data_IF_839245156642
#
_entry.id   IF_839245156642
#
_cell.length_a   1.000
_cell.length_b   1.000
_cell.length_c   1.000
_cell.angle_alpha   90.00
_cell.angle_beta   90.00
_cell.angle_gamma   90.00
#
_symmetry.space_group_name_H-M   'P 1'
#
loop_
_entity.id
_entity.type
_entity.pdbx_description
1 polymer ?
#
# COMPACT_ATOMS: atom_id res chain seq x y z
N UNK A 1 -2.30 -28.54 16.16
CA UNK A 1 -1.73 -27.90 17.32
C UNK A 1 -2.55 -26.55 17.57
N UNK A 2 -3.71 -26.32 18.51
CA UNK A 2 -4.13 -25.19 18.14
C UNK A 2 -3.80 -23.63 18.87
N UNK A 3 -3.56 -22.82 18.04
CA UNK A 3 -3.14 -21.22 18.22
C UNK A 3 -4.02 -20.52 19.37
N UNK A 4 -3.72 -20.76 20.21
CA UNK A 4 -4.02 -19.56 21.16
C UNK A 4 -4.71 -18.46 20.65
N UNK A 5 -6.17 -17.87 20.69
CA UNK A 5 -6.61 -17.03 20.49
C UNK A 5 -6.77 -15.77 22.04
N UNK A 6 -5.28 -15.61 22.35
CA UNK A 6 -5.51 -14.73 23.29
C UNK A 6 -4.80 -12.94 22.94
N UNK A 7 -5.67 -12.54 22.35
CA UNK A 7 -5.85 -10.85 22.71
C UNK A 7 -7.04 -10.80 21.04
N UNK A 8 -7.76 -9.89 21.96
CA UNK A 8 -9.30 -9.78 20.65
C UNK A 8 -8.95 -9.03 19.09
N UNK A 9 -9.08 -10.32 18.47
CA UNK A 9 -8.66 -10.29 16.86
C UNK A 9 -8.90 -8.81 16.78
N UNK A 10 -8.29 -8.05 15.99
CA UNK A 10 -8.43 -6.97 15.54
C UNK A 10 -9.70 -7.35 14.18
N UNK A 11 -10.96 -7.00 14.20
CA UNK A 11 -12.00 -7.50 13.15
C UNK A 11 -11.50 -6.16 11.96
N UNK A 12 -10.79 -7.02 10.77
CA UNK A 12 -10.58 -5.72 9.58
C UNK A 12 -11.97 -5.29 8.99
N UNK A 13 -12.94 -5.91 9.31
CA UNK A 13 -14.31 -5.70 8.82
C UNK A 13 -14.83 -4.69 9.27
N UNK A 14 -14.79 -4.34 10.84
CA UNK A 14 -15.03 -3.12 11.24
C UNK A 14 -14.22 -1.99 11.10
N UNK A 15 -13.46 -2.10 10.84
CA UNK A 15 -12.35 -0.99 10.16
C UNK A 15 -12.41 -0.67 8.62
N UNK A 16 -12.92 -1.19 7.93
CA UNK A 16 -13.34 -0.99 6.42
C UNK A 16 -14.46 -0.73 6.37
N UNK A 17 -15.52 -0.77 7.19
CA UNK A 17 -16.65 -0.52 7.10
C UNK A 17 -16.65 1.07 7.41
N UNK A 18 -15.89 1.28 8.82
CA UNK A 18 -15.74 2.19 9.47
C UNK A 18 -15.13 4.04 8.05
N UNK A 19 -14.32 3.06 7.10
CA UNK A 19 -13.33 3.83 6.27
C UNK A 19 -13.78 4.00 4.98
N UNK A 20 -14.91 3.25 4.66
CA UNK A 20 -15.24 2.70 3.45
C UNK A 20 -16.07 4.12 2.66
N UNK A 21 -16.20 5.24 3.09
CA UNK A 21 -16.64 6.35 2.23
C UNK A 21 -15.69 7.84 2.23
N UNK A 22 -14.58 7.35 3.23
CA UNK A 22 -13.29 8.41 3.16
C UNK A 22 -12.88 8.48 1.35
N UNK A 23 -12.43 10.07 1.18
CA UNK A 23 -11.67 10.49 0.12
C UNK A 23 -10.46 9.59 0.06
N UNK A 24 -10.08 9.11 -1.07
CA UNK A 24 -8.79 8.84 -1.25
C UNK A 24 -7.18 9.30 -0.86
N UNK A 25 -6.38 9.24 -0.56
CA UNK A 25 -5.37 9.91 0.09
C UNK A 25 -4.91 10.76 -1.02
N UNK A 26 -4.59 12.15 -0.99
CA UNK A 26 -3.71 13.39 -1.33
C UNK A 26 -2.58 13.01 -1.95
N UNK A 27 -1.49 12.21 -1.10
CA UNK A 27 -0.32 11.22 -1.69
C UNK A 27 -0.70 10.55 -2.78
N UNK A 28 -1.82 9.49 -2.92
CA UNK A 28 -2.20 8.54 -3.96
C UNK A 28 -2.51 9.93 -5.37
N UNK A 29 -3.15 10.82 -4.84
CA UNK A 29 -3.50 11.83 -6.55
C UNK A 29 -2.65 13.03 -6.99
N UNK A 30 -1.43 12.84 -5.92
CA UNK A 30 -0.13 13.57 -6.31
C UNK A 30 0.87 12.56 -6.53
N UNK A 31 1.00 10.71 -6.96
CA UNK A 31 1.27 10.40 -7.37
C UNK A 31 0.55 9.46 -8.66
N UNK A 32 -0.45 9.60 -8.59
CA UNK A 32 -1.43 9.60 -10.16
C UNK A 32 -0.93 10.39 -10.97
N UNK A 33 -0.79 11.86 -10.86
CA UNK A 33 -0.32 13.22 -11.82
C UNK A 33 1.13 12.64 -12.09
N UNK A 34 2.02 11.83 -11.24
CA UNK A 34 3.31 12.16 -11.64
C UNK A 34 3.13 10.86 -12.45
N UNK A 35 3.10 9.73 -12.78
CA UNK A 35 3.11 8.46 -13.13
C UNK A 35 2.15 8.70 -14.20
N UNK A 36 0.86 9.97 -14.54
CA UNK A 36 1.04 9.86 -15.83
C UNK A 36 1.67 10.91 -17.19
N UNK A 37 2.47 11.50 -16.67
CA UNK A 37 3.29 11.88 -17.62
C UNK A 37 4.11 11.55 -17.73
N UNK A 38 5.08 10.14 -16.90
CA UNK A 38 6.09 9.40 -17.33
C UNK A 38 5.68 7.93 -18.24
N UNK A 39 4.35 7.40 -17.84
CA UNK A 39 4.86 6.16 -18.37
C UNK A 39 3.10 6.27 -19.92
N UNK A 40 2.94 5.70 -20.43
CA UNK A 40 1.68 5.21 -21.71
C UNK A 40 0.73 4.33 -20.84
N UNK A 41 1.30 3.59 -19.88
CA UNK A 41 0.76 2.28 -19.55
C UNK A 41 -0.01 2.72 -18.31
N UNK A 42 -1.09 2.46 -18.31
CA UNK A 42 -2.04 2.72 -17.19
C UNK A 42 -2.63 1.21 -16.16
N UNK A 43 -1.46 0.96 -15.92
CA UNK A 43 -1.79 -0.85 -15.01
C UNK A 43 -0.76 -0.24 -13.76
N UNK A 44 -1.98 -0.22 -12.61
CA UNK A 44 -1.68 -0.14 -11.33
C UNK A 44 -1.54 -1.47 -9.82
N UNK A 45 -1.03 -1.48 -9.34
CA UNK A 45 -1.57 -2.00 -8.15
C UNK A 45 -2.02 -1.77 -7.07
N UNK A 46 -2.66 -2.12 -6.07
CA UNK A 46 -2.85 -2.15 -5.38
C UNK A 46 -3.20 -2.81 -3.72
N UNK A 47 -1.90 -2.62 -3.02
CA UNK A 47 -1.55 -3.52 -2.12
C UNK A 47 -2.26 -3.02 -0.82
N UNK A 48 -2.70 -4.08 -0.02
CA UNK A 48 -4.09 -3.89 1.42
C UNK A 48 -4.86 -2.29 0.58
N UNK A 49 -5.44 -3.45 -0.40
CA UNK A 49 -6.50 -2.24 -0.74
C UNK A 49 -7.90 -2.14 0.06
N UNK A 50 -7.76 -2.78 1.47
CA UNK A 50 -8.97 -2.29 2.40
C UNK A 50 -10.71 -2.09 1.78
N UNK A 51 -10.85 -0.92 2.09
CA UNK A 51 -12.03 -0.69 1.55
C UNK A 51 -12.23 -0.05 0.30
N UNK A 52 -11.10 -0.24 -0.35
CA UNK A 52 -10.95 0.33 -1.65
C UNK A 52 -11.42 1.25 -2.26
N UNK A 53 -11.09 2.50 -1.20
CA UNK A 53 -11.17 4.55 -1.68
C UNK A 53 -9.85 4.37 -2.41
N UNK A 54 -9.12 3.76 -2.02
CA UNK A 54 -7.84 4.69 -3.14
C UNK A 54 -7.96 3.63 -4.79
N UNK A 55 -8.08 2.18 -4.66
CA UNK A 55 -8.59 1.53 -5.61
C UNK A 55 -9.84 2.14 -6.23
N UNK A 56 -10.81 2.85 -5.91
CA UNK A 56 -11.95 3.37 -6.87
C UNK A 56 -11.17 4.80 -7.43
N UNK A 57 -10.78 5.60 -6.71
CA UNK A 57 -9.50 6.53 -6.96
C UNK A 57 -8.71 6.44 -8.43
N UNK A 58 -7.82 5.06 -8.53
CA UNK A 58 -7.16 4.65 -9.58
C UNK A 58 -8.49 3.96 -10.82
N UNK A 59 -9.29 3.90 -10.44
CA UNK A 59 -10.15 3.08 -11.52
C UNK A 59 -10.82 4.68 -12.19
N UNK A 60 -11.35 5.44 -11.42
CA UNK A 60 -11.76 7.10 -11.91
C UNK A 60 -10.66 7.48 -12.61
N UNK A 61 -9.73 7.80 -12.25
CA UNK A 61 -8.49 8.34 -12.84
C UNK A 61 -8.18 6.98 -14.66
N UNK A 62 -8.93 6.27 -14.31
CA UNK A 62 -8.89 5.49 -15.90
C UNK A 62 -7.37 4.71 -15.73
N UNK A 63 -7.05 4.18 -14.93
CA UNK A 63 -6.43 3.11 -14.46
C UNK A 63 -6.71 1.43 -14.40
N UNK A 64 -6.34 0.44 -14.92
CA UNK A 64 -6.15 -1.12 -15.07
C UNK A 64 -5.97 -1.39 -13.59
N UNK A 65 -6.52 -2.10 -12.32
CA UNK A 65 -6.13 -1.95 -11.37
C UNK A 65 -5.90 -3.59 -10.96
N UNK A 66 -5.06 -3.91 -10.40
CA UNK A 66 -5.03 -5.29 -9.80
C UNK A 66 -4.80 -4.74 -8.26
N UNK A 67 -6.15 -5.27 -7.22
CA UNK A 67 -6.45 -4.87 -5.81
C UNK A 67 -5.94 -5.97 -5.01
N UNK A 68 -5.21 -5.93 -4.25
CA UNK A 68 -4.60 -7.14 -3.36
C UNK A 68 -5.05 -6.80 -1.80
N UNK A 69 -5.53 -7.73 -0.77
CA UNK A 69 -5.96 -7.61 0.56
C UNK A 69 -5.67 -9.29 0.80
N UNK A 70 -5.39 -9.20 2.11
CA UNK A 70 -6.06 -10.67 2.70
C UNK A 70 -6.92 -11.03 3.15
N UNK A 71 -7.95 -10.17 3.30
CA UNK A 71 -9.11 -10.46 3.86
C UNK A 71 -9.99 -10.17 2.82
N UNK A 72 -10.89 -11.82 2.42
CA UNK A 72 -12.11 -11.44 1.33
C UNK A 72 -13.06 -10.42 2.05
N UNK A 73 -13.63 -10.10 2.94
CA UNK A 73 -14.52 -8.80 2.95
C UNK A 73 -13.70 -7.56 2.17
N UNK A 74 -12.65 -7.34 1.90
CA UNK A 74 -11.73 -6.28 1.88
C UNK A 74 -12.11 -6.29 0.08
N UNK A 75 -11.92 -7.84 -0.34
CA UNK A 75 -11.91 -8.31 -1.82
C UNK A 75 -13.85 -7.95 -2.09
N UNK A 76 -14.56 -8.37 -1.67
CA UNK A 76 -15.88 -8.50 -1.55
C UNK A 76 -16.14 -6.72 -2.05
N UNK A 77 -15.71 -5.46 -1.03
CA UNK A 77 -16.06 -4.47 -1.10
C UNK A 77 -15.62 -3.94 -2.50
N UNK A 78 -14.31 -4.44 -2.70
CA UNK A 78 -13.68 -3.56 -3.98
C UNK A 78 -14.25 -4.30 -5.42
N UNK A 79 -14.76 -5.59 -5.20
CA UNK A 79 -15.38 -6.01 -6.79
C UNK A 79 -17.10 -5.25 -7.04
N UNK A 80 -17.52 -4.53 -5.72
CA UNK A 80 -18.93 -3.83 -5.83
C UNK A 80 -18.48 -2.65 -6.53
N UNK A 81 -16.85 -2.01 -6.24
CA UNK A 81 -16.52 -0.63 -7.09
C UNK A 81 -16.39 -0.69 -8.20
N UNK A 82 -15.98 -2.12 -8.78
CA UNK A 82 -15.39 -2.15 -9.84
C UNK A 82 -16.63 -2.70 -10.85
N UNK A 83 -18.33 -2.38 -10.26
CA UNK A 83 -19.16 -2.77 -10.97
C UNK A 83 -19.74 -1.04 -11.68
N UNK A 84 -18.92 -0.06 -10.96
CA UNK A 84 -19.34 1.17 -11.48
C UNK A 84 -18.83 2.00 -12.04
N UNK A 85 -17.59 1.03 -12.52
CA UNK A 85 -16.47 1.38 -13.38
C UNK A 85 -16.42 0.54 -14.68
N UNK A 86 -16.70 0.19 -15.50
CA UNK A 86 -16.62 -0.96 -16.14
C UNK A 86 -16.48 -0.24 -17.31
N UNK A 87 -15.71 0.56 -17.54
CA UNK A 87 -14.46 0.89 -18.43
C UNK A 87 -13.04 0.91 -18.51
N UNK A 88 -12.85 0.59 -16.79
CA UNK A 88 -11.54 0.65 -16.57
C UNK A 88 -11.81 -1.50 -15.88
N UNK A 89 -10.41 -1.71 -15.91
CA UNK A 89 -10.38 -3.38 -15.65
C UNK A 89 -10.35 -3.70 -14.44
N UNK A 90 -10.40 -3.97 -13.37
CA UNK A 90 -10.57 -4.92 -12.18
C UNK A 90 -10.10 -6.00 -11.82
N UNK A 91 -8.83 -6.27 -11.55
CA UNK A 91 -8.84 -7.80 -11.03
C UNK A 91 -8.31 -7.82 -9.62
N UNK A 92 -8.76 -8.77 -8.73
CA UNK A 92 -8.86 -9.01 -7.47
C UNK A 92 -8.11 -9.93 -7.14
N UNK A 93 -7.17 -10.09 -5.89
CA UNK A 93 -6.45 -11.87 -5.08
C UNK A 93 -6.57 -11.23 -3.72
N UNK A 94 -6.94 -12.31 -3.21
CA UNK A 94 -7.25 -12.37 -1.57
C UNK A 94 -6.14 -13.29 -1.39
N UNK A 95 -4.88 -12.15 -1.06
CA UNK A 95 -3.15 -12.53 -0.36
C UNK A 95 -2.57 -12.40 0.20
N UNK A 96 -1.82 -12.98 1.21
CA UNK A 96 -1.16 -12.34 2.08
C UNK A 96 0.34 -11.89 1.44
N UNK A 97 0.59 -10.47 1.95
CA UNK A 97 2.16 -10.38 1.33
C UNK A 97 3.07 -11.59 1.22
N UNK A 98 3.67 -12.35 1.84
CA UNK A 98 4.38 -13.23 2.00
C UNK A 98 4.21 -13.81 1.16
N UNK A 99 3.41 -14.17 0.50
CA UNK A 99 3.30 -15.57 -0.28
C UNK A 99 2.56 -15.03 -1.77
N UNK A 100 3.22 -13.50 -1.73
CA UNK A 100 3.36 -12.83 -3.22
C UNK A 100 4.96 -13.00 -3.89
N UNK A 101 4.63 -14.20 -4.89
CA UNK A 101 5.86 -14.58 -5.63
C UNK A 101 6.31 -13.18 -7.19
N UNK A 102 5.15 -12.59 -7.34
CA UNK A 102 5.62 -11.97 -8.33
C UNK A 102 4.04 -11.10 -9.08
N UNK A 103 4.29 -9.58 -9.14
CA UNK A 103 3.37 -8.60 -9.78
C UNK A 103 3.70 -8.40 -11.11
N UNK A 104 2.33 -8.04 -11.81
CA UNK A 104 2.55 -7.55 -12.76
C UNK A 104 2.60 -6.61 -13.40
N UNK A 105 4.01 -6.43 -14.40
CA UNK A 105 4.48 -4.87 -14.55
C UNK A 105 4.22 -3.95 -14.53
N UNK A 106 3.99 -2.77 -13.69
CA UNK A 106 2.95 -1.64 -13.36
C UNK A 106 3.69 -0.72 -13.25
N UNK A 107 2.95 0.53 -13.90
CA UNK A 107 3.26 1.61 -13.60
C UNK A 107 3.03 2.72 -12.58
N UNK A 108 2.10 1.99 -11.74
CA UNK A 108 2.10 2.84 -10.15
C UNK A 108 1.58 2.01 -9.82
N UNK A 109 2.56 1.70 -8.11
CA UNK A 109 2.06 0.56 -6.73
C UNK A 109 1.93 1.54 -5.99
N UNK A 110 0.49 1.16 -5.53
CA UNK A 110 0.04 1.97 -4.12
C UNK A 110 0.10 1.19 -3.08
N UNK A 111 0.40 1.59 -1.67
CA UNK A 111 0.57 0.63 -0.84
C UNK A 111 0.37 1.50 0.39
N UNK A 112 -1.01 2.01 0.42
CA UNK A 112 -1.80 2.62 1.63
C UNK A 112 -1.66 2.02 3.03
N UNK A 113 -0.95 2.49 3.95
CA UNK A 113 -0.87 1.74 5.61
C UNK A 113 -0.73 0.17 5.81
N UNK A 114 -0.35 -0.45 4.45
CA UNK A 114 -0.54 -1.78 4.15
C UNK A 114 0.76 -2.51 4.24
N UNK A 115 1.88 -1.98 4.05
CA UNK A 115 3.42 -2.14 4.61
C UNK A 115 3.63 -3.01 5.79
N UNK A 116 3.35 -2.08 6.42
CA UNK A 116 3.98 -2.18 8.01
C UNK A 116 3.35 -3.84 8.45
N UNK A 117 2.46 -4.29 7.86
CA UNK A 117 1.52 -5.53 8.26
C UNK A 117 2.46 -6.45 7.33
N UNK A 118 3.43 -6.80 6.62
CA UNK A 118 3.96 -7.93 6.25
C UNK A 118 4.72 -8.09 7.10
N UNK A 119 5.11 -9.67 7.66
CA UNK A 119 6.17 -9.88 8.59
C UNK A 119 7.65 -9.83 8.13
N UNK A 120 8.35 -9.37 9.32
CA UNK A 120 9.74 -8.45 9.00
C UNK A 120 10.41 -9.76 8.56
N UNK A 121 10.78 -10.93 8.51
CA UNK A 121 11.66 -12.28 7.96
C UNK A 121 10.87 -12.29 6.57
N UNK A 122 10.29 -11.66 5.94
CA UNK A 122 9.05 -12.29 4.82
C UNK A 122 9.46 -10.48 4.07
N UNK A 123 9.96 -9.40 4.67
CA UNK A 123 9.72 -7.94 4.12
C UNK A 123 10.41 -7.67 2.67
N UNK A 124 11.67 -7.84 3.34
CA UNK A 124 12.99 -8.10 2.28
C UNK A 124 12.58 -8.47 0.90
N UNK A 125 12.19 -9.94 0.55
CA UNK A 125 11.73 -10.71 -0.45
C UNK A 125 10.24 -10.08 -1.12
N UNK A 126 9.98 -9.59 -0.35
CA UNK A 126 8.07 -9.18 -1.38
C UNK A 126 8.73 -7.60 -1.65
N UNK A 127 9.89 -7.09 -0.79
CA UNK A 127 9.86 -5.45 -1.46
C UNK A 127 10.42 -5.75 -2.47
N UNK A 128 11.34 -6.50 -2.52
CA UNK A 128 11.73 -7.25 -3.85
C UNK A 128 11.14 -7.24 -5.41
N UNK A 129 10.26 -8.07 -5.05
CA UNK A 129 9.26 -8.19 -5.61
C UNK A 129 7.98 -7.18 -6.30
N UNK A 130 7.55 -6.22 -5.52
CA UNK A 130 7.17 -4.87 -5.59
C UNK A 130 8.20 -3.73 -6.30
N UNK A 131 9.42 -3.75 -6.13
CA UNK A 131 10.42 -2.95 -6.73
C UNK A 131 10.55 -3.64 -8.42
N UNK A 132 10.69 -4.89 -8.56
CA UNK A 132 10.22 -5.73 -9.50
C UNK A 132 9.34 -5.39 -10.93
N UNK A 133 8.35 -5.31 -10.31
CA UNK A 133 7.43 -5.08 -10.97
C UNK A 133 7.03 -3.45 -11.11
N UNK A 134 7.49 -2.68 -10.57
CA UNK A 134 8.08 -1.40 -11.05
C UNK A 134 8.77 -0.78 -12.18
N UNK A 135 7.81 -0.97 -13.25
CA UNK A 135 8.13 -0.30 -14.87
C UNK A 135 8.88 1.48 -14.67
N UNK A 136 10.04 1.01 -15.28
CA UNK A 136 11.09 2.23 -15.78
C UNK A 136 9.96 3.58 -15.71
N UNK A 137 10.28 4.25 -15.31
CA UNK A 137 9.52 6.06 -15.02
C UNK A 137 8.21 5.60 -14.12
N UNK A 138 7.98 4.55 -13.69
CA UNK A 138 7.20 4.18 -12.78
C UNK A 138 7.09 4.80 -11.24
N UNK A 139 6.06 4.64 -11.09
CA UNK A 139 5.78 5.58 -9.45
C UNK A 139 5.46 4.42 -8.19
N UNK A 140 6.19 4.16 -7.02
CA UNK A 140 4.95 3.82 -5.78
C UNK A 140 5.25 4.99 -4.96
N UNK A 141 4.08 4.86 -4.08
CA UNK A 141 3.50 5.63 -3.67
C UNK A 141 2.67 4.98 -1.76
N UNK A 142 3.11 5.18 -1.24
CA UNK A 142 3.01 4.25 0.22
C UNK A 142 3.57 4.89 1.33
N UNK A 143 3.15 4.29 2.73
CA UNK A 143 3.66 4.19 3.74
C UNK A 143 4.19 3.37 4.76
N UNK A 144 5.12 3.81 4.70
CA UNK A 144 6.02 2.88 6.45
C UNK A 144 5.93 3.43 7.31
N UNK A 145 6.30 2.20 8.79
CA UNK A 145 5.71 2.69 10.10
C UNK A 145 7.80 3.21 10.43
N UNK A 146 7.66 3.94 11.27
CA UNK A 146 8.70 4.35 11.70
C UNK A 146 8.93 3.28 13.17
N UNK A 147 10.76 3.42 13.36
CA UNK A 147 10.87 2.89 14.69
C UNK A 147 10.45 3.37 16.42
N UNK A 148 9.70 4.86 16.13
CA UNK A 148 9.27 5.34 17.60
C UNK A 148 7.72 4.97 17.49
N UNK A 149 6.99 3.97 16.82
CA UNK A 149 5.53 3.89 16.62
C UNK A 149 5.28 3.51 17.98
N UNK A 150 4.45 3.44 18.50
CA UNK A 150 3.87 2.62 20.08
C UNK A 150 3.48 1.46 19.27
N UNK A 151 3.31 0.18 18.33
CA UNK A 151 3.48 -0.56 17.72
C UNK A 151 4.90 -1.07 17.39
N UNK A 152 6.10 -0.67 17.43
CA UNK A 152 7.35 -0.96 17.36
C UNK A 152 7.48 -2.11 17.92
N UNK A 153 7.51 -2.68 18.89
CA UNK A 153 7.37 -3.75 19.82
C UNK A 153 6.67 -5.06 19.37
N UNK A 154 6.07 -4.95 18.36
CA UNK A 154 5.00 -5.99 17.93
C UNK A 154 5.84 -6.90 16.73
N UNK A 155 6.45 -7.73 16.98
CA UNK A 155 7.07 -8.89 16.17
C UNK A 155 6.63 -9.01 14.92
N UNK A 156 5.57 -8.85 14.94
CA UNK A 156 4.77 -9.39 13.72
C UNK A 156 4.32 -8.66 12.38
N UNK A 157 5.08 -7.19 12.72
CA UNK A 157 4.84 -5.89 12.04
C UNK A 157 6.03 -5.69 11.43
N UNK A 158 6.67 -4.68 10.74
CA UNK A 158 7.51 -3.85 10.02
C UNK A 158 7.88 -2.72 10.07
N UNK A 159 8.61 -2.18 10.58
CA UNK A 159 9.11 -1.02 10.99
C UNK A 159 10.62 -0.98 10.75
N UNK A 160 10.72 0.86 10.49
CA UNK A 160 12.28 0.85 9.87
C UNK A 160 12.59 2.13 10.63
N UNK A 161 13.87 2.69 10.84
CA UNK A 161 14.12 3.76 11.24
C UNK A 161 14.29 4.93 10.01
N UNK A 162 14.78 5.86 10.22
CA UNK A 162 14.41 6.99 9.11
C UNK A 162 15.66 6.50 8.18
N UNK A 163 16.82 5.96 8.37
CA UNK A 163 17.41 5.86 7.79
C UNK A 163 17.30 4.24 6.67
N UNK A 164 17.02 3.00 7.64
CA UNK A 164 16.48 1.83 6.55
C UNK A 164 15.62 2.15 5.80
N UNK A 165 14.69 3.32 6.29
CA UNK A 165 13.07 3.59 5.06
C UNK A 165 13.73 4.58 3.88
N UNK A 166 14.93 5.13 3.99
CA UNK A 166 15.34 5.97 2.90
C UNK A 166 16.44 5.11 2.22
N UNK A 167 16.96 3.55 2.63
CA UNK A 167 17.55 2.83 1.55
C UNK A 167 16.74 2.00 0.82
N UNK A 168 15.71 1.63 1.24
CA UNK A 168 14.63 0.97 0.52
C UNK A 168 14.47 1.64 -0.55
N UNK A 169 14.77 2.99 -1.13
CA UNK A 169 14.25 3.77 -2.20
C UNK A 169 15.95 4.26 -2.92
N UNK A 170 16.52 3.75 -2.07
CA UNK A 170 17.57 4.52 -2.67
C UNK A 170 18.12 4.23 -4.16
N UNK A 171 17.72 3.43 -5.24
CA UNK A 171 17.59 2.96 -6.50
C UNK A 171 16.51 3.89 -7.44
N UNK A 172 15.69 4.77 -6.58
CA UNK A 172 14.58 5.75 -6.81
C UNK A 172 14.97 6.89 -6.65
N UNK A 173 14.30 7.70 -7.82
CA UNK A 173 14.27 9.51 -7.24
C UNK A 173 12.91 9.74 -5.84
N UNK A 174 13.30 9.75 -4.66
CA UNK A 174 12.67 10.58 -3.83
C UNK A 174 12.04 11.47 -4.91
N UNK A 175 10.42 11.71 -4.78
CA UNK A 175 9.67 12.96 -5.24
C UNK A 175 8.93 13.42 -4.02
N UNK A 176 8.44 12.51 -2.78
CA UNK A 176 8.04 12.73 -1.55
C UNK A 176 8.38 11.89 -0.55
N UNK A 177 9.03 12.39 0.38
CA UNK A 177 9.61 11.68 1.93
C UNK A 177 9.36 12.22 2.85
N UNK A 178 7.67 12.60 3.67
CA UNK A 178 7.35 13.27 4.76
C UNK A 178 7.71 12.48 5.67
N UNK A 179 7.85 12.74 6.79
CA UNK A 179 7.98 12.07 7.97
C UNK A 179 7.01 12.45 9.55
N UNK A 180 6.34 11.92 10.13
CA UNK A 180 4.83 11.85 10.14
C UNK A 180 4.97 11.63 12.30
N UNK A 181 5.59 12.18 12.92
CA UNK A 181 5.62 11.75 14.02
C UNK A 181 4.24 13.14 15.42
N UNK A 182 3.33 12.24 15.77
CA UNK A 182 2.27 12.86 16.78
C UNK A 182 1.67 11.88 17.25
N UNK A 183 1.16 12.38 18.29
CA UNK A 183 -0.11 11.59 19.26
C UNK A 183 -1.77 11.44 18.44
N UNK A 184 -2.02 10.64 18.30
CA UNK A 184 -3.57 10.48 17.79
C UNK A 184 -4.28 9.68 17.46
N UNK A 185 -5.33 9.20 17.27
CA UNK A 185 -6.51 8.25 17.32
C UNK A 185 -5.79 7.16 16.18
N UNK A 186 -5.97 5.65 16.97
CA UNK A 186 -6.20 4.82 16.38
C UNK A 186 -7.03 3.62 16.68
N UNK A 187 -7.67 3.07 15.71
CA UNK A 187 -8.60 1.98 16.46
C UNK A 187 -8.77 0.81 17.73
N UNK A 188 -7.33 1.35 18.27
CA UNK A 188 -7.34 0.60 19.94
C UNK A 188 -7.03 1.80 20.68
N UNK A 189 -7.58 3.20 20.05
CA UNK A 189 -7.52 4.53 21.13
C UNK A 189 -6.41 5.16 20.49
N UNK A 190 -5.75 6.06 21.89
CA UNK A 190 -4.88 7.10 21.37
C UNK A 190 -3.28 6.49 20.92
N UNK A 191 -2.76 6.52 20.07
CA UNK A 191 -1.14 6.01 20.22
C UNK A 191 0.10 7.27 19.84
N UNK A 192 0.80 6.98 19.83
CA UNK A 192 1.80 7.88 19.28
C UNK A 192 2.34 7.11 17.60
N UNK A 193 2.02 8.19 16.51
CA UNK A 193 2.43 7.25 15.64
C UNK A 193 3.65 7.90 14.95
N UNK A 194 4.30 7.35 14.16
CA UNK A 194 5.77 7.19 13.42
C UNK A 194 5.71 7.12 12.15
N UNK A 195 5.49 7.38 11.39
CA UNK A 195 5.47 6.96 9.67
C UNK A 195 6.52 8.09 8.21
N UNK A 196 6.79 7.60 7.67
CA UNK A 196 6.74 7.68 6.65
C UNK A 196 6.13 7.47 5.31
N UNK A 197 5.33 9.11 5.06
CA UNK A 197 4.90 9.14 3.92
C UNK A 197 5.70 9.48 2.26
N UNK A 198 5.65 8.23 1.50
CA UNK A 198 6.79 8.17 0.46
C UNK A 198 6.13 8.23 -1.03
N UNK A 199 6.48 9.09 -2.32
CA UNK A 199 6.36 8.81 -2.86
C UNK A 199 7.91 9.11 -3.87
N UNK A 200 8.11 7.88 -5.02
CA UNK A 200 9.07 7.53 -4.90
C UNK A 200 9.49 6.92 -6.55
N UNK A 201 9.91 7.26 -7.72
CA UNK A 201 9.57 6.80 -9.04
C UNK A 201 11.41 6.08 -9.65
N UNK A 202 10.58 5.54 -10.00
CA UNK A 202 12.12 4.71 -10.81
C UNK A 202 12.91 5.40 -12.17
N UNK A 203 14.11 5.29 -12.34
CA UNK A 203 14.40 6.11 -13.37
C UNK A 203 13.91 5.77 -14.65
N UNK A 204 13.72 6.49 -15.47
CA UNK A 204 13.13 6.39 -16.94
C UNK A 204 14.41 5.13 -17.32
N UNK A 205 14.12 4.61 -18.51
CA UNK A 205 15.41 3.47 -19.47
C UNK A 205 15.94 4.57 -20.14
N UNK A 206 17.46 5.19 -19.62
CA UNK A 206 18.29 5.71 -21.10
C UNK A 206 17.99 4.51 -22.06
N UNK A 207 17.12 5.39 -23.60
CA UNK A 207 17.20 4.96 -24.81
C UNK A 207 18.50 5.14 -25.03
#
# INVERSE_FOLDING_TARGET
MQCKDACGSFKWTTYYEHHRDRPASSLLHTAIGLARTQTNSRKAVDLGCGSGNETRALLQAGWDVLAIDREPAAIEMVHAIGLDHPAAKLETATQWFESIEALPPSSLIHAGMALPFCHPDHFEKFWSVVMSALLPGGVFVGQLFGDKDDWASDPERTFHSESEARVLFQDLSLKAFEIHEYDGPSMRGTKHWHRFDVIAQKPASNE
#
